data_IF_933087596195
#
_entry.id   IF_933087596195
#
_cell.length_a   1.000
_cell.length_b   1.000
_cell.length_c   1.000
_cell.angle_alpha   90.00
_cell.angle_beta   90.00
_cell.angle_gamma   90.00
#
_symmetry.space_group_name_H-M   'P 1'
#
loop_
_entity.id
_entity.type
_entity.pdbx_description
1 polymer ?
#
# COMPACT_ATOMS: atom_id res chain seq x y z
N UNK A 1 10.78 -18.80 8.04
CA UNK A 1 11.08 -20.22 8.07
C UNK A 1 11.68 -20.77 6.97
N UNK A 2 11.19 -20.30 5.51
CA UNK A 2 11.24 -20.78 4.50
C UNK A 2 12.71 -20.32 4.25
N UNK A 3 13.57 -19.25 3.95
CA UNK A 3 14.69 -18.43 4.28
C UNK A 3 15.86 -18.48 4.82
N UNK A 4 15.16 -18.77 6.39
CA UNK A 4 15.77 -18.77 7.40
C UNK A 4 15.94 -20.47 8.27
N UNK A 5 15.05 -21.10 8.05
CA UNK A 5 14.87 -22.53 8.81
C UNK A 5 16.18 -23.56 8.36
N UNK A 6 16.98 -23.11 7.95
CA UNK A 6 18.22 -23.92 7.95
C UNK A 6 19.17 -24.12 8.90
N UNK A 7 19.25 -22.86 9.86
CA UNK A 7 19.96 -22.02 10.78
C UNK A 7 19.19 -22.82 11.86
N UNK A 8 20.41 -23.04 12.70
CA UNK A 8 20.11 -23.74 14.06
C UNK A 8 20.16 -23.17 15.16
N UNK A 9 21.33 -22.29 15.07
CA UNK A 9 20.99 -21.07 16.17
C UNK A 9 21.11 -19.92 15.71
N UNK A 10 20.04 -19.11 15.29
CA UNK A 10 19.86 -17.59 15.02
C UNK A 10 19.84 -16.53 15.82
N UNK A 11 19.79 -15.59 15.68
CA UNK A 11 19.29 -14.44 16.44
C UNK A 11 18.09 -13.59 15.69
N UNK A 12 17.19 -13.35 16.28
CA UNK A 12 16.45 -12.22 16.02
C UNK A 12 16.00 -11.18 16.75
N UNK A 13 15.81 -9.73 16.58
CA UNK A 13 15.44 -9.07 17.17
C UNK A 13 13.89 -8.40 16.57
N UNK A 14 12.88 -8.18 17.55
CA UNK A 14 11.48 -7.72 17.78
C UNK A 14 11.55 -6.83 18.31
N UNK A 15 11.02 -5.69 17.78
CA UNK A 15 10.43 -4.80 18.05
C UNK A 15 9.09 -4.51 18.16
N UNK A 16 8.25 -4.25 19.00
CA UNK A 16 6.96 -4.48 19.54
C UNK A 16 6.88 -5.88 19.25
N UNK A 17 7.34 -6.63 20.58
CA UNK A 17 6.99 -8.06 20.79
C UNK A 17 5.96 -7.77 20.85
N UNK A 18 5.44 -7.50 22.16
CA UNK A 18 3.78 -7.90 22.28
C UNK A 18 3.97 -9.16 23.31
N UNK A 19 2.67 -10.32 22.55
CA UNK A 19 2.49 -11.55 23.37
C UNK A 19 3.36 -12.71 22.96
N UNK A 20 4.75 -12.77 23.86
CA UNK A 20 4.95 -13.88 23.84
C UNK A 20 4.19 -15.49 22.87
N UNK A 21 3.48 -15.32 22.77
CA UNK A 21 2.79 -16.58 22.24
C UNK A 21 1.83 -16.14 21.37
N UNK A 22 1.06 -15.54 21.60
CA UNK A 22 -0.50 -15.15 20.65
C UNK A 22 0.33 -13.78 19.96
N UNK A 23 0.44 -14.12 17.98
CA UNK A 23 0.40 -13.34 17.31
C UNK A 23 2.07 -13.26 16.94
N UNK A 24 3.05 -13.78 17.95
CA UNK A 24 4.13 -13.50 17.69
C UNK A 24 4.89 -14.38 16.28
N UNK A 25 5.81 -13.63 15.97
CA UNK A 25 6.73 -14.03 14.74
C UNK A 25 7.59 -15.04 15.05
N UNK A 26 8.27 -14.44 16.00
CA UNK A 26 9.84 -14.93 16.96
C UNK A 26 9.40 -16.05 17.80
N UNK A 27 7.93 -16.44 18.41
CA UNK A 27 7.67 -17.55 18.50
C UNK A 27 8.14 -18.92 18.12
N UNK A 28 8.07 -19.47 16.94
CA UNK A 28 8.18 -20.61 15.86
C UNK A 28 9.61 -20.84 15.65
N UNK A 29 10.05 -19.20 15.92
CA UNK A 29 12.06 -19.50 15.91
C UNK A 29 12.92 -19.99 17.47
N UNK A 30 12.37 -19.35 18.26
CA UNK A 30 12.44 -19.89 19.70
C UNK A 30 12.36 -20.95 19.92
N UNK A 31 11.25 -21.52 19.70
CA UNK A 31 10.72 -22.61 20.13
C UNK A 31 11.86 -24.04 19.27
N UNK A 32 12.59 -23.47 18.25
CA UNK A 32 13.20 -24.27 17.45
C UNK A 32 14.66 -23.99 18.09
N UNK A 33 15.26 -23.16 19.39
CA UNK A 33 16.37 -23.20 19.71
C UNK A 33 16.72 -22.30 19.31
N UNK A 34 16.50 -21.04 18.89
CA UNK A 34 16.92 -19.15 18.05
C UNK A 34 16.46 -18.80 19.58
N UNK A 35 17.58 -17.49 20.19
CA UNK A 35 17.35 -16.72 20.76
C UNK A 35 17.46 -15.39 20.22
N UNK A 36 17.42 -14.04 20.92
CA UNK A 36 16.97 -12.62 20.19
C UNK A 36 16.85 -11.52 21.46
N UNK A 37 16.25 -10.35 21.36
CA UNK A 37 16.11 -9.25 22.14
C UNK A 37 14.44 -8.73 21.64
N UNK A 38 13.74 -8.98 22.36
CA UNK A 38 12.41 -8.12 22.57
C UNK A 38 12.33 -7.17 22.99
N UNK A 39 11.83 -6.01 22.47
CA UNK A 39 11.77 -4.94 22.70
C UNK A 39 10.14 -4.58 22.88
N UNK A 40 9.93 -4.43 24.12
CA UNK A 40 8.30 -4.52 24.45
C UNK A 40 8.54 -2.84 25.97
N UNK A 41 7.48 -2.15 25.39
CA UNK A 41 7.30 -1.09 26.53
C UNK A 41 5.76 -1.44 27.51
N UNK A 42 4.50 -2.85 27.03
CA UNK A 42 3.70 -2.84 28.00
C UNK A 42 4.04 -3.47 29.40
N UNK A 43 3.93 -3.35 30.28
CA UNK A 43 4.41 -3.88 31.68
C UNK A 43 4.17 -5.01 31.25
N UNK A 44 2.81 -6.00 31.27
CA UNK A 44 2.10 -7.26 31.37
C UNK A 44 3.07 -7.80 30.06
N UNK A 45 2.67 -7.56 28.77
CA UNK A 45 3.90 -8.60 27.80
C UNK A 45 5.28 -8.76 28.07
N UNK A 46 6.23 -7.52 28.98
CA UNK A 46 7.39 -7.84 29.40
C UNK A 46 7.21 -9.20 30.54
N UNK A 47 6.30 -8.71 31.37
CA UNK A 47 6.35 -9.76 32.74
C UNK A 47 5.83 -11.29 31.58
N UNK A 48 5.35 -11.51 31.00
CA UNK A 48 5.04 -12.64 30.14
C UNK A 48 6.38 -13.00 29.62
N UNK A 49 6.87 -12.19 28.50
CA UNK A 49 8.73 -12.42 27.72
C UNK A 49 9.54 -12.86 28.93
N UNK A 50 9.32 -12.31 30.04
CA UNK A 50 10.45 -12.52 30.59
C UNK A 50 10.27 -14.29 31.30
N UNK A 51 9.28 -14.97 31.41
CA UNK A 51 8.70 -15.97 31.70
C UNK A 51 8.55 -16.91 30.71
N UNK A 52 8.21 -16.56 29.53
CA UNK A 52 8.10 -17.78 28.66
C UNK A 52 9.55 -17.85 27.51
N UNK A 53 10.21 -16.94 27.39
CA UNK A 53 11.56 -16.27 26.53
C UNK A 53 12.46 -16.45 27.28
N UNK A 54 13.12 -16.87 28.18
CA UNK A 54 14.04 -17.12 29.42
C UNK A 54 15.70 -17.27 28.79
N UNK A 55 15.54 -17.33 27.13
CA UNK A 55 16.78 -17.25 26.49
C UNK A 55 17.21 -16.10 25.47
N UNK A 56 15.75 -15.24 26.07
CA UNK A 56 15.67 -13.83 24.76
C UNK A 56 16.45 -13.35 26.08
N UNK A 57 16.82 -11.44 25.75
CA UNK A 57 16.70 -10.34 26.30
C UNK A 57 15.62 -9.54 25.95
N UNK A 58 14.93 -9.30 27.03
CA UNK A 58 13.67 -8.57 26.88
C UNK A 58 14.12 -7.08 27.68
N UNK A 59 14.13 -6.21 26.63
CA UNK A 59 13.99 -4.26 27.05
C UNK A 59 12.83 -4.51 27.23
N UNK A 60 12.66 -3.62 28.27
CA UNK A 60 11.24 -3.17 28.58
C UNK A 60 11.16 -1.25 28.38
N UNK A 61 11.21 -0.83 27.09
CA UNK A 61 11.37 0.20 26.78
C UNK A 61 10.98 0.23 25.26
N UNK A 62 10.62 1.75 24.55
CA UNK A 62 10.32 1.94 23.56
C UNK A 62 11.79 2.06 22.42
N UNK A 63 11.66 1.71 21.48
CA UNK A 63 12.60 2.08 20.69
C UNK A 63 12.01 3.12 19.66
N UNK A 64 13.16 4.10 19.30
CA UNK A 64 12.97 5.22 18.28
C UNK A 64 14.07 6.09 17.71
N UNK A 65 13.92 7.18 16.80
CA UNK A 65 15.03 7.97 16.37
C UNK A 65 15.71 8.46 17.84
N UNK A 66 15.42 8.57 18.84
CA UNK A 66 16.28 9.21 20.43
C UNK A 66 16.35 8.88 21.35
N UNK A 67 17.08 9.06 22.33
CA UNK A 67 17.14 8.71 23.61
C UNK A 67 15.97 9.84 24.22
N UNK A 68 15.29 8.92 25.57
CA UNK A 68 14.42 9.73 25.81
C UNK A 68 13.35 9.57 27.02
N UNK A 69 12.23 9.90 26.69
CA UNK A 69 10.78 9.47 27.46
C UNK A 69 9.46 9.65 26.45
N UNK A 70 8.93 8.86 26.35
CA UNK A 70 7.35 9.03 25.39
C UNK A 70 6.68 8.27 25.78
N UNK A 71 5.45 9.34 25.64
CA UNK A 71 4.41 9.01 26.36
C UNK A 71 3.60 7.79 25.25
N UNK A 72 3.42 6.47 25.87
CA UNK A 72 2.96 5.38 24.93
C UNK A 72 1.41 5.32 25.37
N UNK A 73 0.47 5.39 24.51
CA UNK A 73 -0.82 5.14 24.44
C UNK A 73 -1.11 3.88 24.44
N UNK A 74 -1.35 2.84 25.25
CA UNK A 74 -1.44 1.50 25.65
C UNK A 74 -3.31 0.88 25.48
N UNK A 75 -3.30 0.17 24.42
CA UNK A 75 -4.58 -0.26 23.95
C UNK A 75 -4.96 -1.29 24.95
N UNK A 76 -5.63 -1.35 26.32
CA UNK A 76 -5.90 -2.71 27.10
C UNK A 76 -6.35 -3.71 26.61
N UNK A 77 -5.54 -5.35 26.20
CA UNK A 77 -5.80 -6.40 25.87
C UNK A 77 -5.82 -6.60 24.67
N UNK A 78 -4.93 -5.85 23.87
CA UNK A 78 -4.57 -5.77 22.30
C UNK A 78 -2.83 -5.68 22.47
N UNK A 79 -2.43 -5.80 21.24
CA UNK A 79 -1.29 -5.19 20.99
C UNK A 79 -1.28 -4.18 19.66
N UNK A 80 -2.09 -3.41 20.09
CA UNK A 80 -2.52 -2.28 18.93
C UNK A 80 -1.62 -0.74 20.01
N UNK A 81 -0.66 -0.78 21.04
CA UNK A 81 -0.35 0.46 21.27
C UNK A 81 0.41 0.87 20.37
N UNK A 82 0.69 2.12 20.59
CA UNK A 82 1.32 3.63 19.43
C UNK A 82 1.88 4.29 20.76
N UNK A 83 2.90 4.95 20.27
CA UNK A 83 3.65 6.31 20.78
C UNK A 83 3.39 7.64 19.67
N UNK A 84 2.60 6.79 18.92
CA UNK A 84 1.87 8.07 17.38
C UNK A 84 1.01 8.56 18.16
N UNK A 85 1.05 10.07 18.01
CA UNK A 85 -0.07 10.92 18.31
C UNK A 85 -1.42 10.64 17.21
N UNK A 86 -1.14 10.94 15.66
CA UNK A 86 -1.61 11.18 14.45
C UNK A 86 -2.20 9.28 14.45
N UNK A 87 -2.17 8.33 15.22
CA UNK A 87 -3.20 7.19 15.32
C UNK A 87 -4.26 7.09 16.45
N UNK A 88 -3.67 7.78 17.13
CA UNK A 88 -4.73 8.20 18.60
C UNK A 88 -6.39 8.35 18.15
N UNK A 89 -6.29 9.55 16.97
CA UNK A 89 -7.80 8.91 16.47
C UNK A 89 -8.25 8.41 16.13
N UNK A 90 -7.80 7.23 15.71
CA UNK A 90 -7.93 5.77 14.75
C UNK A 90 -8.53 5.20 16.13
N UNK A 91 -7.56 4.49 17.08
CA UNK A 91 -8.17 4.40 17.87
C UNK A 91 -9.55 4.31 18.95
N UNK A 92 -9.35 6.11 19.29
CA UNK A 92 -10.24 6.34 19.75
C UNK A 92 -11.60 6.14 19.06
N UNK A 93 -11.69 5.97 17.93
CA UNK A 93 -13.14 6.08 17.32
C UNK A 93 -13.63 4.22 17.36
N UNK A 94 -12.51 3.55 17.57
CA UNK A 94 -13.09 2.16 18.23
C UNK A 94 -13.55 1.74 19.52
N UNK A 95 -13.74 2.97 20.31
CA UNK A 95 -13.83 2.85 21.56
C UNK A 95 -13.30 1.75 22.93
N UNK A 96 -11.81 1.45 22.43
CA UNK A 96 -11.00 1.07 22.65
C UNK A 96 -10.42 1.71 24.39
N UNK A 97 -10.62 1.09 25.18
CA UNK A 97 -9.93 1.46 26.48
C UNK A 97 -8.28 1.53 26.44
N UNK A 98 -7.62 3.02 27.05
CA UNK A 98 -6.81 3.29 26.30
C UNK A 98 -6.60 4.30 27.64
N UNK A 99 -4.72 4.01 27.78
CA UNK A 99 -4.20 4.30 29.07
C UNK A 99 -2.86 4.73 28.92
N UNK A 100 -2.38 5.57 29.29
CA UNK A 100 -1.05 6.55 29.07
C UNK A 100 -0.19 5.84 29.66
N UNK A 101 1.10 5.61 29.15
CA UNK A 101 2.03 5.19 30.03
C UNK A 101 3.36 6.35 29.93
N UNK A 102 3.78 6.58 30.77
CA UNK A 102 5.69 7.31 30.31
C UNK A 102 6.57 6.26 30.43
N UNK A 103 7.43 5.85 29.08
CA UNK A 103 8.32 5.02 28.74
C UNK A 103 9.14 5.38 28.45
N UNK A 104 10.63 5.19 28.76
CA UNK A 104 11.66 5.09 28.41
C UNK A 104 11.96 5.05 27.08
N UNK A 105 12.35 5.74 25.97
CA UNK A 105 12.84 5.46 24.66
C UNK A 105 14.53 5.48 24.24
N UNK A 106 14.76 4.59 23.69
CA UNK A 106 16.17 4.75 23.06
C UNK A 106 16.37 3.86 21.71
N UNK A 107 17.42 4.99 20.91
CA UNK A 107 17.94 4.15 19.95
C UNK A 107 17.76 2.80 20.02
N UNK A 108 17.39 2.30 18.84
CA UNK A 108 17.69 0.48 18.41
C UNK A 108 19.68 -0.02 18.05
N UNK A 109 20.47 0.88 17.61
CA UNK A 109 21.80 1.14 18.05
C UNK A 109 21.99 1.04 19.55
N UNK A 110 21.58 1.66 20.20
CA UNK A 110 22.08 1.66 22.00
C UNK A 110 21.26 0.30 22.52
N UNK A 111 20.02 0.10 21.96
CA UNK A 111 19.73 -1.68 22.53
C UNK A 111 19.98 -2.34 21.85
N UNK A 112 20.59 -2.72 20.69
CA UNK A 112 21.42 -3.68 20.33
C UNK A 112 22.78 -4.05 21.29
N UNK A 113 23.46 -2.75 21.18
CA UNK A 113 24.87 -2.99 21.93
C UNK A 113 24.70 -3.15 22.87
N UNK A 114 23.47 -2.26 24.01
CA UNK A 114 23.12 -3.16 25.38
C UNK A 114 22.49 -4.72 25.85
N UNK A 115 21.94 -5.10 24.37
CA UNK A 115 21.76 -6.57 24.86
C UNK A 115 22.72 -7.38 24.38
N UNK A 116 24.14 -6.89 24.06
CA UNK A 116 25.66 -7.84 23.55
C UNK A 116 25.36 -7.71 22.24
N UNK A 117 24.85 -7.26 21.30
CA UNK A 117 24.36 -8.10 19.62
C UNK A 117 25.91 -7.50 19.15
N UNK A 118 26.60 -6.67 19.69
CA UNK A 118 27.81 -6.08 18.57
C UNK A 118 28.86 -7.21 18.04
N UNK A 119 28.85 -7.43 16.79
CA UNK A 119 29.58 -8.30 16.06
C UNK A 119 28.98 -9.11 15.86
N UNK A 120 27.77 -9.67 16.46
CA UNK A 120 26.78 -11.16 16.17
C UNK A 120 25.75 -10.61 15.12
N UNK A 121 25.82 -11.94 13.98
CA UNK A 121 24.68 -11.90 13.47
C UNK A 121 23.52 -11.46 13.43
N UNK A 122 22.40 -10.96 13.09
CA UNK A 122 20.86 -10.37 13.05
C UNK A 122 20.38 -11.09 11.94
N UNK A 123 19.83 -12.59 12.45
CA UNK A 123 19.51 -13.14 10.83
C UNK A 123 18.09 -12.62 10.63
N UNK A 124 17.08 -11.68 11.07
CA UNK A 124 16.27 -11.14 11.28
C UNK A 124 15.64 -9.56 11.92
N UNK A 125 15.31 -8.57 12.02
CA UNK A 125 14.63 -7.61 12.68
C UNK A 125 13.55 -7.47 12.09
N UNK A 126 12.68 -7.42 13.22
CA UNK A 126 11.34 -7.07 12.87
C UNK A 126 10.58 -5.39 13.47
N UNK A 127 10.05 -4.87 12.88
CA UNK A 127 9.56 -3.76 13.12
C UNK A 127 8.10 -3.66 12.98
N UNK A 128 7.19 -3.20 14.10
CA UNK A 128 5.71 -3.18 14.14
C UNK A 128 5.59 -2.47 15.41
N UNK A 129 5.26 -1.74 15.54
CA UNK A 129 5.14 -0.49 16.62
C UNK A 129 4.13 0.35 16.53
N UNK A 130 3.03 0.09 15.45
CA UNK A 130 1.82 0.90 15.38
C UNK A 130 2.46 2.25 14.91
N UNK A 131 2.59 2.59 13.60
CA UNK A 131 3.23 3.83 13.61
C UNK A 131 4.46 4.60 13.91
N UNK A 132 5.17 3.70 14.36
CA UNK A 132 6.40 4.64 14.85
C UNK A 132 7.72 3.96 13.88
N UNK A 133 7.09 2.95 12.94
CA UNK A 133 8.46 2.14 12.42
C UNK A 133 9.22 3.49 11.73
N UNK A 134 8.91 4.58 10.80
CA UNK A 134 10.38 5.28 10.87
C UNK A 134 10.82 5.82 11.73
N UNK A 135 10.65 6.33 13.22
CA UNK A 135 11.52 6.33 13.64
C UNK A 135 12.23 5.72 14.52
N UNK A 136 11.99 4.32 14.74
CA UNK A 136 12.54 3.38 14.83
C UNK A 136 13.68 3.30 14.19
N UNK A 137 13.11 3.19 12.60
CA UNK A 137 14.34 3.12 11.40
C UNK A 137 15.59 4.33 11.73
N UNK A 138 15.06 5.10 12.08
CA UNK A 138 15.96 6.33 11.81
C UNK A 138 17.06 6.00 13.38
N UNK A 139 16.50 5.46 14.10
CA UNK A 139 17.76 4.89 15.34
C UNK A 139 18.21 4.27 15.70
N UNK A 140 18.34 2.74 13.65
CA UNK A 140 19.50 2.01 13.93
C UNK A 140 20.67 2.77 12.77
N UNK A 141 22.02 2.42 12.55
CA UNK A 141 22.25 2.82 11.51
C UNK A 141 23.02 1.72 11.01
N UNK A 142 22.44 0.91 9.81
CA UNK A 142 22.32 0.07 9.43
C UNK A 142 23.62 -0.44 8.06
N UNK A 143 24.36 0.31 8.54
CA UNK A 143 26.02 0.50 7.99
C UNK A 143 26.96 -0.30 9.02
N UNK A 144 26.24 0.00 10.04
CA UNK A 144 26.87 -0.95 10.96
C UNK A 144 26.44 -2.09 11.49
N UNK A 145 25.00 -2.03 11.82
CA UNK A 145 24.04 -3.74 11.96
C UNK A 145 23.09 -3.93 10.93
N UNK A 146 23.45 -5.34 10.74
CA UNK A 146 23.20 -5.68 9.12
C UNK A 146 22.63 -6.96 9.56
N UNK A 147 21.29 -6.77 10.13
CA UNK A 147 20.19 -7.88 9.63
C UNK A 147 20.14 -8.04 7.96
N UNK A 148 20.12 -9.75 8.43
CA UNK A 148 20.12 -10.30 6.78
C UNK A 148 18.60 -10.42 6.11
N UNK A 149 17.67 -9.70 6.93
CA UNK A 149 16.18 -9.75 6.72
C UNK A 149 16.00 -8.85 7.36
N UNK A 150 14.83 -7.84 7.11
CA UNK A 150 14.17 -6.77 7.90
C UNK A 150 12.60 -7.01 7.33
N UNK A 151 11.89 -7.14 8.26
CA UNK A 151 10.35 -7.52 8.40
C UNK A 151 9.50 -6.35 9.04
N UNK A 152 8.92 -4.97 8.21
CA UNK A 152 8.46 -4.07 9.03
C UNK A 152 7.05 -3.69 8.39
N UNK A 153 6.33 -3.41 9.17
CA UNK A 153 4.74 -3.40 9.39
C UNK A 153 4.71 -1.80 8.31
N UNK A 154 4.08 -2.03 7.03
CA UNK A 154 3.62 -1.31 6.18
C UNK A 154 2.44 -0.24 6.18
N UNK A 155 1.44 -0.92 7.13
CA UNK A 155 0.33 -0.36 6.44
C UNK A 155 -0.49 0.27 8.25
N UNK A 156 -0.87 1.37 8.16
CA UNK A 156 -1.93 2.20 9.51
C UNK A 156 -2.64 1.30 10.12
N UNK A 157 -2.59 1.16 11.17
CA UNK A 157 -3.80 0.29 11.83
C UNK A 157 -4.84 0.67 11.55
N UNK A 158 -5.27 -1.19 11.92
CA UNK A 158 -6.67 -1.09 11.60
C UNK A 158 -7.07 -0.75 9.81
N UNK A 159 -6.14 -0.19 9.18
CA UNK A 159 -6.36 -0.09 7.58
C UNK A 159 -5.42 -0.58 6.59
N UNK A 160 -6.10 -0.07 5.45
CA UNK A 160 -4.77 -0.79 4.49
C UNK A 160 -4.52 0.13 3.97
N UNK A 161 -4.00 1.19 4.33
CA UNK A 161 -3.29 2.11 3.49
C UNK A 161 -1.48 1.97 3.96
N UNK A 162 -1.00 2.23 3.05
CA UNK A 162 0.53 1.82 3.14
C UNK A 162 0.96 2.68 3.95
N UNK A 163 2.32 2.81 4.54
CA UNK A 163 3.25 3.93 5.07
C UNK A 163 4.12 3.65 5.04
N UNK A 164 4.93 2.59 3.65
CA UNK A 164 6.06 2.80 3.91
C UNK A 164 6.70 3.63 3.18
N UNK A 165 6.06 4.69 2.64
CA UNK A 165 6.77 5.78 1.88
C UNK A 165 7.71 6.59 2.34
N UNK A 166 7.61 6.72 3.84
CA UNK A 166 8.53 7.19 4.47
C UNK A 166 9.74 7.07 4.87
N UNK A 167 9.83 6.15 4.66
CA UNK A 167 10.69 5.09 5.39
C UNK A 167 11.21 4.39 4.57
N UNK A 168 10.68 3.89 3.80
CA UNK A 168 11.35 2.79 2.66
C UNK A 168 12.35 3.29 1.79
N UNK A 169 12.99 3.96 1.57
CA UNK A 169 14.44 4.92 1.07
C UNK A 169 15.29 4.60 2.03
N UNK A 170 15.23 4.84 3.55
CA UNK A 170 15.70 4.36 4.49
C UNK A 170 16.54 2.84 4.20
N UNK A 171 16.26 2.27 4.04
CA UNK A 171 16.57 0.76 3.80
C UNK A 171 17.22 0.31 2.15
N UNK A 172 16.72 0.92 1.53
CA UNK A 172 16.96 0.45 -0.33
C UNK A 172 17.99 1.40 -0.39
N UNK A 173 18.69 2.70 0.46
CA UNK A 173 20.20 3.60 0.15
C UNK A 173 21.16 3.05 1.37
N UNK A 174 20.24 2.07 1.89
CA UNK A 174 21.86 1.38 2.83
C UNK A 174 21.36 -0.11 2.14
N UNK A 175 21.40 -0.48 1.24
CA UNK A 175 21.85 -1.93 0.59
C UNK A 175 20.82 -2.83 1.21
N UNK A 176 19.97 -2.49 1.01
CA UNK A 176 18.62 -3.60 0.75
C UNK A 176 18.01 -3.73 -0.12
N UNK A 177 17.31 -5.15 -0.47
CA UNK A 177 16.51 -5.21 -1.45
C UNK A 177 15.17 -5.32 -1.13
N UNK A 178 13.98 -4.98 -1.83
CA UNK A 178 12.51 -5.42 -1.60
C UNK A 178 12.42 -6.66 -2.36
N UNK A 179 11.54 -7.39 -1.19
CA UNK A 179 11.34 -8.86 -1.48
C UNK A 179 9.60 -9.10 -1.72
N UNK A 180 8.93 -8.55 -0.79
CA UNK A 180 7.24 -8.93 -0.68
C UNK A 180 6.65 -8.37 0.08
N UNK A 181 5.77 -7.27 -0.56
CA UNK A 181 4.64 -7.13 0.63
C UNK A 181 3.58 -7.80 1.07
N UNK A 182 3.38 -8.49 2.23
CA UNK A 182 2.13 -9.65 2.14
C UNK A 182 0.62 -9.37 2.71
N UNK A 183 0.46 -7.77 2.58
CA UNK A 183 -0.63 -7.12 2.93
C UNK A 183 -0.64 -6.14 4.37
N UNK A 184 0.34 -6.87 5.24
CA UNK A 184 0.48 -5.84 6.40
C UNK A 184 2.16 -5.11 6.21
N UNK A 185 3.31 -6.67 6.06
CA UNK A 185 4.55 -6.27 6.20
C UNK A 185 5.31 -5.97 5.17
N UNK A 186 6.16 -4.93 4.79
CA UNK A 186 7.14 -4.87 4.27
C UNK A 186 8.39 -6.10 4.23
N UNK A 187 8.97 -6.61 3.51
CA UNK A 187 10.16 -8.15 3.77
C UNK A 187 11.34 -7.09 2.74
N UNK A 188 12.53 -6.98 3.18
CA UNK A 188 13.50 -6.93 2.83
C UNK A 188 15.06 -7.69 3.42
N UNK A 189 15.34 -8.35 2.10
CA UNK A 189 16.99 -8.88 2.56
C UNK A 189 18.07 -7.73 1.68
N UNK A 190 19.33 -8.05 3.16
CA UNK A 190 20.49 -7.51 2.97
C UNK A 190 20.95 -7.91 1.45
N UNK A 191 21.74 -6.66 0.95
CA UNK A 191 22.28 -6.97 -0.54
C UNK A 191 23.44 -8.38 -0.48
N UNK A 192 24.73 -8.46 0.51
CA UNK A 192 24.95 -9.45 1.18
C UNK A 192 24.68 -10.62 0.97
N UNK A 193 22.77 -11.01 1.26
CA UNK A 193 22.40 -11.79 1.81
C UNK A 193 21.24 -12.09 0.52
N UNK A 194 21.82 -11.80 -1.13
CA UNK A 194 20.52 -11.85 -1.78
C UNK A 194 20.16 -13.47 -2.65
N UNK A 195 20.59 -13.88 -1.60
CA UNK A 195 20.31 -15.81 -2.14
C UNK A 195 18.86 -16.00 -1.01
N UNK A 196 18.95 -14.93 -0.06
CA UNK A 196 17.44 -15.43 0.21
C UNK A 196 16.34 -14.59 -0.38
N UNK A 197 16.16 -13.58 -1.37
CA UNK A 197 15.33 -12.97 -2.25
C UNK A 197 14.42 -14.02 -2.72
N UNK A 198 15.18 -15.18 -3.51
CA UNK A 198 13.83 -16.45 -4.20
C UNK A 198 13.10 -16.46 -3.31
N UNK A 199 12.94 -17.01 -2.04
CA UNK A 199 12.82 -17.62 -0.63
C UNK A 199 11.44 -16.57 -0.25
N UNK A 200 11.84 -14.74 0.20
CA UNK A 200 11.04 -14.09 0.63
C UNK A 200 10.14 -13.79 -0.38
N UNK A 201 10.12 -13.64 -1.65
CA UNK A 201 9.80 -13.15 -2.82
C UNK A 201 8.02 -13.64 -2.80
N UNK A 202 7.46 -14.13 -2.16
CA UNK A 202 5.99 -14.58 -2.23
C UNK A 202 5.59 -14.70 -1.08
N UNK A 203 3.96 -14.94 -1.08
CA UNK A 203 3.57 -15.09 0.33
C UNK A 203 3.53 -16.70 1.32
N UNK A 204 3.85 -16.66 2.35
CA UNK A 204 3.21 -17.77 3.17
C UNK A 204 2.21 -18.89 2.53
N UNK A 205 2.41 -20.02 1.89
CA UNK A 205 1.14 -20.67 1.42
C UNK A 205 1.55 -22.10 2.31
N UNK A 206 0.92 -23.60 1.56
CA UNK A 206 -0.13 -24.50 2.19
C UNK A 206 1.40 -25.45 2.03
N UNK A 207 2.49 -25.24 1.47
CA UNK A 207 4.12 -25.70 1.17
C UNK A 207 4.56 -25.27 2.23
N UNK A 208 5.08 -24.38 2.95
CA UNK A 208 5.55 -24.27 4.15
C UNK A 208 4.91 -24.74 5.39
N UNK A 209 4.17 -25.48 5.75
CA UNK A 209 3.82 -26.47 6.51
C UNK A 209 3.38 -25.69 7.70
N UNK A 210 2.44 -24.67 8.11
CA UNK A 210 2.21 -23.78 9.08
C UNK A 210 1.99 -24.41 10.28
N UNK A 211 3.22 -23.92 11.34
CA UNK A 211 2.87 -24.86 12.47
C UNK A 211 2.02 -23.72 13.39
N UNK A 212 1.15 -24.59 14.19
CA UNK A 212 0.55 -23.81 14.95
C UNK A 212 1.06 -24.05 16.57
N UNK A 213 1.05 -23.29 17.04
CA UNK A 213 0.92 -23.45 18.58
C UNK A 213 0.07 -23.35 19.06
N UNK A 214 -0.25 -24.42 19.90
CA UNK A 214 -1.32 -24.70 20.97
C UNK A 214 -1.51 -25.37 21.98
N UNK A 215 -2.13 -25.10 23.18
CA UNK A 215 -1.87 -26.22 24.30
C UNK A 215 -3.28 -27.25 24.04
N UNK A 216 -3.10 -28.04 23.94
CA UNK A 216 -4.29 -29.51 24.37
C UNK A 216 -5.43 -29.64 23.25
N UNK A 217 -4.89 -30.89 22.37
CA UNK A 217 -6.18 -31.23 21.58
C UNK A 217 -7.98 -30.61 21.49
N UNK A 218 -8.37 -30.35 22.54
CA UNK A 218 -9.49 -29.96 22.98
C UNK A 218 -9.63 -27.70 22.17
N UNK A 219 -8.61 -27.82 22.53
CA UNK A 219 -8.32 -26.20 22.35
C UNK A 219 -7.52 -26.54 20.69
N UNK A 220 -6.87 -26.44 19.96
CA UNK A 220 -6.78 -27.15 18.86
C UNK A 220 -8.29 -27.46 18.07
N UNK A 221 -8.94 -28.07 18.54
CA UNK A 221 -10.53 -29.09 17.73
C UNK A 221 -11.42 -27.60 17.55
N UNK A 222 -11.78 -26.71 18.75
CA UNK A 222 -12.33 -25.77 19.26
C UNK A 222 -11.71 -24.75 17.92
N UNK A 223 -10.48 -24.39 17.78
CA UNK A 223 -9.66 -23.41 16.72
C UNK A 223 -10.23 -24.00 15.72
N UNK A 224 -9.91 -25.44 14.80
CA UNK A 224 -9.83 -25.86 13.96
C UNK A 224 -11.77 -25.58 13.52
N UNK A 225 -12.50 -25.90 14.37
CA UNK A 225 -14.08 -25.54 13.87
C UNK A 225 -14.28 -24.02 13.62
N UNK A 226 -13.51 -23.10 14.56
CA UNK A 226 -13.34 -21.65 14.37
C UNK A 226 -13.08 -21.14 13.31
N UNK A 227 -12.02 -21.56 12.32
CA UNK A 227 -11.40 -21.52 11.56
C UNK A 227 -12.52 -21.88 10.24
N UNK A 228 -12.55 -23.23 10.82
CA UNK A 228 -13.50 -23.44 9.29
C UNK A 228 -14.51 -22.77 9.50
N UNK A 229 -15.88 -22.13 10.09
CA UNK A 229 -17.02 -21.28 10.13
C UNK A 229 -15.79 -19.78 9.25
N UNK A 230 -14.84 -19.73 9.25
CA UNK A 230 -14.28 -17.96 9.13
C UNK A 230 -14.36 -18.14 7.84
N UNK A 231 -13.47 -19.77 7.32
CA UNK A 231 -13.26 -19.77 5.96
C UNK A 231 -14.20 -19.96 5.20
N UNK A 232 -15.33 -20.30 5.37
CA UNK A 232 -16.57 -20.39 4.88
C UNK A 232 -17.42 -19.35 4.77
N UNK A 233 -17.53 -18.54 5.88
CA UNK A 233 -17.59 -17.65 5.65
C UNK A 233 -16.72 -16.47 4.57
N UNK A 234 -15.99 -16.63 4.79
CA UNK A 234 -14.77 -16.01 3.57
C UNK A 234 -15.16 -16.55 2.01
N UNK A 235 -15.52 -18.10 1.95
CA UNK A 235 -16.45 -18.36 1.36
C UNK A 235 -16.80 -17.76 0.28
N UNK A 236 -18.30 -17.64 1.11
CA UNK A 236 -19.53 -17.04 1.18
C UNK A 236 -19.04 -15.52 0.36
N UNK A 237 -18.51 -14.52 0.90
CA UNK A 237 -18.30 -13.32 0.76
C UNK A 237 -17.20 -13.12 -0.64
N UNK A 238 -16.15 -14.27 -0.74
CA UNK A 238 -15.85 -14.24 -2.15
C UNK A 238 -16.52 -14.50 -3.10
N UNK A 239 -17.70 -15.44 -3.21
CA UNK A 239 -18.61 -16.21 -3.86
C UNK A 239 -19.23 -14.86 -4.38
N UNK A 240 -19.41 -14.13 -3.72
CA UNK A 240 -20.59 -12.53 -3.83
C UNK A 240 -19.83 -11.69 -4.40
N UNK A 241 -18.94 -11.33 -4.52
CA UNK A 241 -17.70 -10.48 -4.62
C UNK A 241 -17.87 -10.90 -6.16
N UNK A 242 -17.48 -12.24 -6.48
CA UNK A 242 -16.90 -12.36 -7.96
C UNK A 242 -18.27 -12.62 -7.92
N UNK A 243 -19.60 -12.63 -8.20
CA UNK A 243 -20.71 -12.63 -8.60
C UNK A 243 -20.94 -11.01 -9.03
N UNK A 244 -20.48 -10.28 -8.00
CA UNK A 244 -20.63 -8.36 -8.46
C UNK A 244 -19.69 -7.82 -9.24
N UNK A 245 -18.21 -8.79 -9.30
CA UNK A 245 -17.36 -8.49 -10.24
C UNK A 245 -17.89 -8.70 -11.75
N UNK A 246 -18.55 -10.24 -11.82
CA UNK A 246 -18.84 -10.57 -13.20
C UNK A 246 -19.77 -9.66 -13.72
N UNK A 247 -21.00 -9.31 -13.06
CA UNK A 247 -21.65 -8.10 -13.09
C UNK A 247 -21.66 -7.02 -13.79
N UNK A 248 -20.64 -6.28 -12.76
CA UNK A 248 -19.89 -5.01 -13.00
C UNK A 248 -18.78 -5.47 -14.39
N UNK A 249 -18.30 -6.35 -14.58
CA UNK A 249 -17.40 -6.43 -15.71
C UNK A 249 -18.98 -6.59 -16.92
N UNK A 250 -19.72 -7.59 -17.07
CA UNK A 250 -20.92 -7.11 -18.39
C UNK A 250 -21.46 -6.04 -18.50
N UNK A 251 -21.82 -5.11 -17.35
CA UNK A 251 -22.37 -3.77 -17.47
C UNK A 251 -21.18 -2.85 -17.98
N UNK A 252 -20.07 -3.05 -17.97
CA UNK A 252 -18.75 -2.29 -18.54
C UNK A 252 -18.99 -2.65 -20.02
N UNK A 253 -18.94 -3.96 -20.50
CA UNK A 253 -18.71 -4.67 -21.53
C UNK A 253 -20.18 -3.81 -22.61
N UNK A 254 -21.61 -3.74 -21.82
CA UNK A 254 -22.72 -2.89 -22.38
C UNK A 254 -22.29 -1.62 -22.59
N UNK A 255 -21.75 -0.75 -21.40
CA UNK A 255 -21.36 0.75 -21.94
C UNK A 255 -20.23 0.58 -22.99
N UNK A 256 -19.49 0.25 -22.66
CA UNK A 256 -18.19 -0.05 -23.63
C UNK A 256 -18.71 -0.05 -25.39
N UNK A 257 -19.43 -1.06 -25.07
CA UNK A 257 -20.61 -1.02 -26.72
C UNK A 257 -21.20 0.29 -27.07
N UNK A 258 -21.88 0.55 -26.13
CA UNK A 258 -22.70 1.48 -26.27
C UNK A 258 -21.91 2.72 -26.76
N UNK A 259 -20.64 3.07 -26.38
CA UNK A 259 -19.82 3.91 -26.64
C UNK A 259 -18.98 3.72 -27.66
N UNK A 260 -18.66 2.59 -28.32
CA UNK A 260 -18.47 2.64 -29.40
C UNK A 260 -19.46 2.83 -30.70
N UNK A 261 -20.32 2.77 -30.39
CA UNK A 261 -21.96 3.11 -30.64
C UNK A 261 -22.02 4.58 -30.84
N UNK A 262 -21.88 4.99 -30.32
CA UNK A 262 -22.18 7.06 -30.31
C UNK A 262 -20.93 6.99 -31.02
N UNK A 263 -19.60 6.37 -30.83
CA UNK A 263 -17.96 7.15 -31.58
C UNK A 263 -18.58 7.42 -33.01
N UNK A 264 -19.16 6.14 -33.36
CA UNK A 264 -19.20 5.99 -34.80
C UNK A 264 -20.66 7.03 -35.31
N UNK A 265 -21.79 6.91 -34.90
CA UNK A 265 -23.04 8.15 -35.30
C UNK A 265 -22.09 9.58 -34.98
N UNK A 266 -21.04 9.84 -34.02
CA UNK A 266 -20.31 11.17 -34.02
C UNK A 266 -19.57 11.46 -35.52
N UNK A 267 -18.64 10.20 -35.68
CA UNK A 267 -18.15 10.26 -36.85
C UNK A 267 -18.85 10.11 -38.48
N UNK A 268 -20.33 9.59 -38.15
CA UNK A 268 -21.11 10.19 -39.19
C UNK A 268 -21.76 11.03 -39.45
N UNK A 269 -22.51 12.09 -38.39
CA UNK A 269 -22.49 13.47 -38.13
C UNK A 269 -21.33 14.06 -38.73
N UNK A 270 -20.31 13.99 -38.06
CA UNK A 270 -19.26 15.45 -38.27
C UNK A 270 -18.90 15.17 -40.29
N UNK A 271 -19.41 14.05 -40.86
CA UNK A 271 -19.02 13.82 -42.06
C UNK A 271 -20.15 14.57 -42.99
N UNK A 272 -21.44 14.58 -42.50
CA UNK A 272 -22.86 15.13 -42.56
C UNK A 272 -22.70 16.23 -42.60
N UNK A 273 -21.94 16.84 -41.22
CA UNK A 273 -21.86 18.61 -40.78
C UNK A 273 -20.78 18.99 -42.15
N UNK A 274 -19.76 18.35 -42.53
CA UNK A 274 -18.89 18.75 -43.31
C UNK A 274 -19.20 18.55 -45.17
N UNK A 275 -19.87 18.06 -44.90
CA UNK A 275 -21.00 18.14 -46.34
C UNK A 275 -21.87 19.48 -46.63
N UNK A 276 -22.21 19.57 -45.71
CA UNK A 276 -23.57 20.65 -45.60
C UNK A 276 -22.55 22.42 -45.38
N UNK A 277 -21.45 22.31 -45.05
CA UNK A 277 -20.31 23.61 -44.58
C UNK A 277 -20.36 23.21 -46.30
N UNK A 278 -19.34 22.42 -47.09
CA UNK A 278 -19.17 22.69 -48.54
C UNK A 278 -20.52 22.62 -49.03
N UNK A 279 -21.53 22.94 -48.85
CA UNK A 279 -22.73 23.34 -49.65
C UNK A 279 -22.61 24.01 -49.34
N UNK A 280 -22.90 24.80 -48.03
CA UNK A 280 -23.14 26.27 -47.98
C UNK A 280 -21.77 27.25 -48.91
N UNK A 281 -20.80 26.76 -49.05
CA UNK A 281 -19.90 27.19 -49.84
C UNK A 281 -19.75 27.29 -51.34
N UNK A 282 -20.81 26.36 -51.73
CA UNK A 282 -20.40 26.31 -53.05
C UNK A 282 -21.60 26.93 -53.53
N UNK A 283 -23.49 27.06 -52.66
CA UNK A 283 -24.18 28.29 -52.47
C UNK A 283 -23.37 29.44 -53.04
N UNK A 284 -22.58 30.06 -51.81
CA UNK A 284 -22.41 31.36 -51.32
C UNK A 284 -21.45 31.77 -53.11
N UNK A 285 -20.28 31.10 -52.75
CA UNK A 285 -19.77 31.36 -54.57
C UNK A 285 -20.89 31.39 -55.75
N UNK A 286 -21.71 30.82 -55.51
CA UNK A 286 -22.80 30.98 -56.84
C UNK A 286 -23.30 32.10 -56.60
N UNK A 287 -23.92 32.47 -55.37
CA UNK A 287 -24.66 33.82 -54.82
C UNK A 287 -23.75 35.22 -55.10
N UNK A 288 -22.49 34.72 -55.03
CA UNK A 288 -21.26 35.85 -55.68
C UNK A 288 -21.19 36.13 -56.90
N UNK A 289 -21.34 35.09 -57.92
CA UNK A 289 -21.03 35.25 -59.10
C UNK A 289 -22.22 35.60 -59.49
N UNK A 290 -23.87 35.56 -59.16
CA UNK A 290 -25.25 35.98 -59.49
C UNK A 290 -24.68 37.38 -59.21
N UNK A 291 -24.33 37.81 -57.94
CA UNK A 291 -24.05 39.99 -57.92
C UNK A 291 -23.04 40.39 -58.72
N UNK A 292 -22.34 39.37 -59.25
CA UNK A 292 -21.13 40.18 -59.93
C UNK A 292 -22.09 40.24 -61.48
N UNK A 293 -22.76 39.16 -61.85
CA UNK A 293 -23.47 39.16 -62.80
C UNK A 293 -24.61 39.89 -63.32
N UNK A 294 -25.16 40.68 -62.37
CA UNK A 294 -26.19 41.37 -61.88
C UNK A 294 -25.63 42.59 -61.93
N UNK A 295 -24.26 42.72 -61.65
CA UNK A 295 -23.71 44.42 -61.29
C UNK A 295 -23.05 44.68 -63.06
N UNK A 296 -23.00 43.52 -64.00
CA UNK A 296 -22.49 43.81 -65.30
C UNK A 296 -23.65 43.88 -65.51
N UNK A 297 -25.07 43.53 -65.71
CA UNK A 297 -26.32 43.80 -66.15
C UNK A 297 -26.95 45.33 -66.25
N UNK A 298 -26.48 45.69 -64.62
CA UNK A 298 -26.65 46.80 -64.41
C UNK A 298 -25.79 48.03 -65.52
N UNK A 299 -24.60 47.79 -65.64
CA UNK A 299 -23.99 48.61 -66.29
C UNK A 299 -23.91 48.47 -67.43
N UNK A 300 -24.60 47.33 -68.09
CA UNK A 300 -25.04 47.35 -69.59
C UNK A 300 -26.42 48.07 -69.94
N UNK A 301 -27.49 47.80 -68.69
CA UNK A 301 -28.40 48.66 -69.11
C UNK A 301 -28.21 50.78 -68.57
N UNK A 302 -27.32 50.74 -68.00
CA UNK A 302 -27.38 52.12 -67.64
C UNK A 302 -26.49 52.52 -68.83
N UNK A 303 -25.53 51.70 -69.72
CA UNK A 303 -24.84 52.35 -71.16
C UNK A 303 -25.96 52.20 -71.88
N UNK A 304 -26.84 51.51 -71.81
CA UNK A 304 -28.17 52.00 -73.04
C UNK A 304 -29.03 52.81 -72.48
N UNK A 305 -29.34 53.23 -71.86
CA UNK A 305 -29.99 54.37 -71.35
C UNK A 305 -29.52 55.71 -71.87
N UNK A 306 -28.03 55.31 -71.33
CA UNK A 306 -27.03 57.02 -71.78
C UNK A 306 -27.14 56.77 -73.32
N UNK A 307 -26.88 55.43 -74.11
CA UNK A 307 -27.14 55.79 -75.40
C UNK A 307 -28.37 56.03 -75.81
N UNK A 308 -29.85 55.69 -75.65
CA UNK A 308 -30.61 56.63 -75.81
C UNK A 308 -30.57 57.54 -75.36
N UNK A 309 -30.25 58.35 -74.37
CA UNK A 309 -30.82 60.06 -74.13
C UNK A 309 -29.37 60.84 -74.97
N UNK A 310 -28.18 60.06 -75.60
CA UNK A 310 -27.88 60.73 -77.09
C UNK A 310 -28.39 60.54 -78.17
N UNK A 311 -28.95 59.90 -77.97
CA UNK A 311 -29.89 59.62 -79.75
C UNK A 311 -31.15 60.53 -79.73
N UNK A 312 -31.40 61.19 -78.93
CA UNK A 312 -32.88 62.05 -78.59
C UNK A 312 -31.94 63.26 -78.29
N UNK A 313 -30.47 63.29 -78.12
CA UNK A 313 -30.56 64.97 -77.87
C UNK A 313 -29.51 65.06 -79.18
N UNK A 314 -29.71 64.32 -80.09
CA UNK A 314 -28.75 64.83 -81.85
C UNK A 314 -30.40 64.89 -82.53
N UNK A 315 -31.66 65.21 -82.17
CA UNK A 315 -32.96 64.99 -82.83
C UNK A 315 -33.47 66.43 -82.13
#
# INVERSE_FOLDING_TARGET
WRALGHISHGTYVDVGAADPTEYSVTKAFYDRGWSGVNVEPVPEFVEKLLIERPRDVTMALCAGENDGVVTLHHVVGTGLSTSSNDYLSVIADQAFETVDLEVEMQTLDRILESAGLSGRDIHFLKVDVEGAEESVLRGIDLAVWRPWVLVVEATEPLATAQTHASWESLLLDNGYQFCLFDGLNRFYAADEHSELVPALSYPAGVFDQPYTVGSGQLELAARAEALIAERDALAESYAMLQATYDETLSAYGALHSEHLSAIEGYGRLKVEHQNTLDGYARLHSEHLSAIEGYGRLEVEHQNTLDGYARLHSEH
#
